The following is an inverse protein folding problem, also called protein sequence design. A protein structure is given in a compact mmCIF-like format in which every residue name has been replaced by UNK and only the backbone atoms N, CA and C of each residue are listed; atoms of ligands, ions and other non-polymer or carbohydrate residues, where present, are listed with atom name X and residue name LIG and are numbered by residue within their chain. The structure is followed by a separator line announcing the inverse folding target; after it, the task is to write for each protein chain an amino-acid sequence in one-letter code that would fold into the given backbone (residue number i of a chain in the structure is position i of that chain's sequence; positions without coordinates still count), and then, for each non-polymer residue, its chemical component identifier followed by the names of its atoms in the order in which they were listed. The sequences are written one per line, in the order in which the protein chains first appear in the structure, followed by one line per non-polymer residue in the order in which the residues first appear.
data_IF_128777382794
#
_entry.id   IF_128777382794
#
_cell.length_a   1.000
_cell.length_b   1.000
_cell.length_c   1.000
_cell.angle_alpha   90.00
_cell.angle_beta   90.00
_cell.angle_gamma   90.00
#
_symmetry.space_group_name_H-M   'P 1'
#
loop_
_entity.id
_entity.type
_entity.pdbx_description
1 polymer ?
#
# COMPACT_ATOMS: atom_id res chain seq x y z
N UNK A 1 -0.16 4.17 24.69
CA UNK A 1 0.19 4.34 23.96
C UNK A 1 1.53 5.37 23.74
N UNK A 2 2.48 5.28 22.93
CA UNK A 2 3.68 6.87 23.43
C UNK A 2 3.25 8.05 23.72
N UNK A 3 3.99 8.35 24.48
CA UNK A 3 4.01 9.80 25.20
C UNK A 3 5.02 10.27 24.33
N UNK A 4 4.86 11.96 24.09
CA UNK A 4 4.93 13.25 22.92
C UNK A 4 6.68 13.17 23.61
N UNK A 5 7.34 12.71 24.75
CA UNK A 5 8.70 12.28 24.49
C UNK A 5 9.47 11.19 23.91
N UNK A 6 8.54 10.15 23.88
CA UNK A 6 8.82 8.85 23.36
C UNK A 6 8.28 8.64 22.26
N UNK A 7 7.96 9.79 21.01
CA UNK A 7 7.53 10.01 19.80
C UNK A 7 8.36 11.01 19.17
N UNK A 8 9.18 12.04 19.88
CA UNK A 8 10.11 12.66 19.47
C UNK A 8 11.44 11.95 19.46
N UNK A 9 11.56 10.66 20.07
CA UNK A 9 12.21 9.93 20.29
C UNK A 9 12.86 8.90 19.03
N UNK A 10 11.77 8.82 18.38
CA UNK A 10 11.58 7.87 17.95
C UNK A 10 12.31 7.02 16.94
N UNK A 11 12.68 8.05 15.93
CA UNK A 11 13.22 7.84 14.76
C UNK A 11 14.84 7.67 15.17
N UNK A 12 15.24 8.64 16.59
CA UNK A 12 16.62 7.98 16.59
C UNK A 12 16.85 6.66 17.29
N UNK A 13 15.51 6.33 18.27
CA UNK A 13 15.67 4.65 18.95
C UNK A 13 15.87 3.84 18.03
N UNK A 14 14.81 4.52 16.51
CA UNK A 14 14.94 2.86 15.51
C UNK A 14 16.19 3.17 14.61
N UNK A 15 16.89 4.39 14.49
CA UNK A 15 18.47 4.22 13.66
C UNK A 15 19.29 3.36 14.92
N UNK A 16 19.44 3.40 16.05
CA UNK A 16 19.94 2.36 17.28
C UNK A 16 20.13 1.21 16.78
N UNK A 17 18.72 1.02 16.68
CA UNK A 17 18.57 -0.77 16.67
C UNK A 17 18.42 -1.15 14.88
N UNK A 18 18.87 -0.43 14.26
CA UNK A 18 18.66 -0.86 12.53
C UNK A 18 20.34 -0.91 12.56
N UNK A 19 21.18 -0.01 13.04
CA UNK A 19 22.23 0.46 12.40
C UNK A 19 23.29 -0.90 12.54
N UNK A 20 23.05 -1.83 13.95
CA UNK A 20 23.91 -2.96 13.47
C UNK A 20 23.38 -3.65 12.19
N UNK A 21 22.64 -3.87 11.99
CA UNK A 21 22.46 -4.64 10.47
C UNK A 21 22.65 -3.62 9.41
N UNK A 22 22.34 -2.85 9.48
CA UNK A 22 23.21 -1.67 7.86
C UNK A 22 24.47 -1.44 7.79
N UNK A 23 24.97 -1.43 8.85
CA UNK A 23 26.08 -0.78 9.19
C UNK A 23 27.01 0.27 8.66
N UNK A 24 25.78 1.25 8.14
CA UNK A 24 25.99 2.86 8.13
C UNK A 24 24.84 3.44 8.55
N UNK A 25 24.73 4.99 9.10
CA UNK A 25 24.06 6.18 9.75
C UNK A 25 22.63 5.91 8.63
N UNK A 26 22.06 6.71 9.27
CA UNK A 26 21.23 7.52 8.40
C UNK A 26 20.83 8.60 8.73
N UNK A 27 20.53 9.40 7.77
CA UNK A 27 20.56 10.86 7.78
C UNK A 27 19.51 11.63 7.65
N UNK A 28 17.76 10.41 7.22
CA UNK A 28 17.00 10.91 7.23
C UNK A 28 15.97 9.36 7.59
N UNK A 29 14.76 10.47 7.84
CA UNK A 29 13.60 9.38 9.00
C UNK A 29 12.78 8.45 7.24
N UNK A 30 13.49 8.71 5.64
CA UNK A 30 12.78 8.33 4.52
C UNK A 30 13.99 7.15 4.91
N UNK A 31 15.44 7.44 4.92
CA UNK A 31 16.05 6.12 4.29
C UNK A 31 16.20 5.19 5.92
N UNK A 32 15.30 5.81 6.83
CA UNK A 32 14.93 4.71 8.02
C UNK A 32 14.02 3.93 7.81
N UNK A 33 13.05 4.42 7.13
CA UNK A 33 11.90 3.93 6.49
C UNK A 33 12.13 2.61 5.60
N UNK A 34 12.79 3.14 4.48
CA UNK A 34 13.42 1.95 2.80
C UNK A 34 14.34 1.26 3.91
N UNK A 35 15.06 1.62 4.60
CA UNK A 35 15.65 0.48 5.37
C UNK A 35 14.97 -0.72 5.83
N UNK A 36 13.93 -0.53 6.58
CA UNK A 36 12.87 -0.84 7.47
C UNK A 36 12.55 -1.75 6.14
N UNK A 37 11.87 -1.08 5.10
CA UNK A 37 10.88 -1.77 4.50
C UNK A 37 11.58 -2.50 3.83
N UNK A 38 12.87 -2.72 3.62
CA UNK A 38 13.94 -3.96 2.56
C UNK A 38 14.62 -4.96 3.73
N UNK A 39 14.54 -4.63 4.43
CA UNK A 39 15.09 -5.88 5.95
C UNK A 39 14.16 -6.96 5.23
N UNK A 40 15.03 -8.37 5.34
CA UNK A 40 14.30 -9.73 5.29
C UNK A 40 13.45 -9.64 6.30
N UNK A 41 11.84 -10.77 6.62
CA UNK A 41 11.17 -11.17 7.02
C UNK A 41 11.58 -11.62 8.52
N UNK A 42 12.82 -12.64 8.51
CA UNK A 42 14.03 -12.90 9.71
C UNK A 42 14.69 -11.75 10.81
N UNK A 43 15.12 -10.76 9.79
CA UNK A 43 15.74 -9.55 10.57
C UNK A 43 15.14 -8.57 11.15
N UNK A 44 13.48 -8.94 11.13
CA UNK A 44 12.66 -7.87 11.39
C UNK A 44 11.58 -8.22 12.94
N UNK A 45 12.04 -9.82 13.09
CA UNK A 45 11.60 -10.35 14.34
C UNK A 45 12.32 -9.83 15.44
N UNK A 46 11.50 -9.39 16.14
CA UNK A 46 12.35 -8.60 17.29
C UNK A 46 12.68 -7.05 17.47
N UNK A 47 12.50 -6.64 16.30
CA UNK A 47 12.66 -4.93 16.27
C UNK A 47 11.58 -3.63 17.49
N UNK A 48 10.34 -4.49 17.34
CA UNK A 48 9.73 -3.80 17.96
C UNK A 48 10.02 -3.96 19.78
N UNK A 49 10.46 -5.17 19.88
CA UNK A 49 10.77 -5.54 21.20
C UNK A 49 12.02 -4.65 21.90
N UNK A 50 12.99 -4.73 21.07
CA UNK A 50 14.65 -3.84 20.80
C UNK A 50 14.08 -1.99 21.14
N UNK A 51 12.97 -1.56 20.06
CA UNK A 51 12.58 -0.03 20.60
C UNK A 51 11.78 -0.17 21.72
N UNK A 52 11.09 -1.33 21.84
CA UNK A 52 10.34 -0.95 23.24
C UNK A 52 11.51 -1.00 24.46
N UNK A 53 11.98 -1.49 24.75
CA UNK A 53 13.13 -1.64 25.63
C UNK A 53 14.24 0.16 25.43
N UNK A 54 14.29 0.79 24.23
CA UNK A 54 15.16 2.27 23.82
C UNK A 54 13.92 3.15 24.36
N UNK A 55 12.32 2.70 23.94
CA UNK A 55 11.68 3.73 24.31
C UNK A 55 10.93 3.87 25.88
N UNK A 56 11.15 2.71 26.56
CA UNK A 56 10.40 2.28 27.80
C UNK A 56 9.64 2.13 27.51
N UNK A 57 8.77 1.39 26.71
CA UNK A 57 7.43 1.22 26.19
C UNK A 57 7.22 -0.13 25.86
N UNK A 58 6.20 -0.63 25.79
CA UNK A 58 5.62 -2.07 25.53
C UNK A 58 5.89 -2.54 23.92
N UNK A 59 6.58 -3.42 23.52
CA UNK A 59 6.60 -3.82 21.77
C UNK A 59 4.89 -3.41 21.18
N UNK A 60 4.26 -3.54 21.98
CA UNK A 60 2.55 -3.87 21.06
C UNK A 60 2.60 -1.77 21.08
N UNK A 61 2.86 -1.41 21.50
CA UNK A 61 2.79 0.23 21.66
C UNK A 61 3.57 1.20 20.37
N UNK A 62 4.47 0.03 21.02
CA UNK A 62 5.93 1.02 19.25
C UNK A 62 5.53 0.32 18.20
N UNK A 63 4.86 -1.14 17.70
CA UNK A 63 4.58 -1.64 16.82
C UNK A 63 3.25 -0.80 16.36
N UNK A 64 2.03 -0.09 17.11
CA UNK A 64 1.01 0.41 17.06
C UNK A 64 1.31 1.78 16.57
N UNK A 65 2.32 1.99 17.25
CA UNK A 65 2.47 3.54 16.70
C UNK A 65 3.49 3.35 15.20
N UNK A 66 4.05 3.21 15.17
CA UNK A 66 5.05 2.52 13.74
C UNK A 66 3.94 2.45 12.64
N UNK A 67 3.06 1.44 13.05
CA UNK A 67 2.03 1.04 11.68
C UNK A 67 0.83 2.06 11.44
N UNK A 68 0.63 2.60 12.68
CA UNK A 68 -0.60 3.62 12.63
C UNK A 68 -0.56 5.14 12.45
N UNK A 69 1.03 5.81 12.76
CA UNK A 69 1.39 7.41 12.50
C UNK A 69 2.84 7.01 11.81
N UNK A 70 3.55 6.70 12.28
CA UNK A 70 4.97 7.11 11.73
C UNK A 70 4.88 6.70 10.72
N UNK A 71 4.94 5.72 10.03
CA UNK A 71 4.77 4.88 8.35
C UNK A 71 4.15 5.91 8.04
N UNK A 72 3.01 6.45 7.96
CA UNK A 72 1.62 6.64 7.34
C UNK A 72 2.74 8.25 6.59
N UNK A 73 3.40 9.12 7.55
CA UNK A 73 3.79 10.67 6.71
C UNK A 73 4.74 10.02 5.81
N UNK A 74 5.38 8.45 5.59
CA UNK A 74 5.97 8.41 4.14
C UNK A 74 5.29 8.11 2.66
N UNK A 75 4.17 8.09 2.82
CA UNK A 75 3.18 7.80 1.89
C UNK A 75 2.33 8.61 1.58
N UNK A 76 2.02 8.76 0.10
CA UNK A 76 1.07 10.05 -0.71
C UNK A 76 -0.13 9.94 0.16
N UNK A 77 -1.30 10.46 0.28
CA UNK A 77 -2.49 10.74 0.50
C UNK A 77 -3.06 9.66 -0.62
N UNK A 78 -3.70 8.64 -0.42
CA UNK A 78 -4.47 7.48 -1.06
C UNK A 78 -6.02 8.38 -1.41
N UNK A 79 -6.33 9.36 -1.33
CA UNK A 79 -8.25 9.78 -2.07
C UNK A 79 -7.51 10.83 -2.92
N UNK A 80 -6.09 11.22 -2.51
CA UNK A 80 -5.68 11.96 -4.19
C UNK A 80 -5.98 11.33 -5.31
N UNK A 81 -5.57 10.01 -5.22
CA UNK A 81 -5.66 9.01 -6.26
C UNK A 81 -7.17 8.06 -6.80
N UNK A 82 -8.05 9.16 -5.52
CA UNK A 82 -9.31 8.05 -5.88
C UNK A 82 -9.95 7.82 -7.04
N UNK A 83 -10.41 8.91 -7.93
CA UNK A 83 -10.68 8.74 -9.56
C UNK A 83 -10.13 8.06 -10.29
N UNK A 84 -8.42 8.05 -10.43
CA UNK A 84 -7.50 6.83 -11.07
C UNK A 84 -8.01 5.62 -10.48
N UNK A 85 -7.56 5.34 -9.29
CA UNK A 85 -8.01 4.38 -8.97
C UNK A 85 -9.44 3.15 -9.01
N UNK A 86 -10.46 4.69 -9.03
CA UNK A 86 -12.23 4.05 -9.60
C UNK A 86 -12.13 3.67 -11.13
N UNK A 87 -11.25 4.28 -11.77
CA UNK A 87 -11.05 4.49 -13.13
C UNK A 87 -10.93 2.74 -13.12
N UNK A 88 -8.92 3.29 -12.76
CA UNK A 88 -8.14 1.87 -13.46
C UNK A 88 -9.25 0.37 -13.01
N UNK A 89 -10.16 0.23 -11.56
CA UNK A 89 -10.76 -0.82 -10.78
C UNK A 89 -11.71 -1.01 -11.76
N UNK A 90 -12.63 0.01 -12.54
CA UNK A 90 -13.60 -0.17 -13.23
C UNK A 90 -13.45 -1.24 -14.53
N UNK A 91 -11.82 -0.58 -14.99
CA UNK A 91 -11.35 -0.87 -16.42
C UNK A 91 -10.68 -2.56 -15.96
N UNK A 92 -10.47 -2.72 -14.48
CA UNK A 92 -9.57 -3.99 -14.49
C UNK A 92 -10.96 -5.00 -14.10
N UNK A 93 -11.74 -4.94 -13.22
CA UNK A 93 -12.89 -5.45 -12.99
C UNK A 93 -13.68 -6.53 -14.03
N UNK A 94 -13.68 -5.78 -15.13
CA UNK A 94 -14.62 -7.01 -15.89
C UNK A 94 -13.32 -7.72 -16.52
N UNK A 95 -11.91 -7.92 -16.19
CA UNK A 95 -11.56 -9.04 -17.11
C UNK A 95 -10.83 -9.91 -15.71
N UNK A 96 -11.44 -9.90 -14.06
CA UNK A 96 -11.36 -10.52 -13.07
C UNK A 96 -12.57 -11.81 -12.72
N UNK A 97 -12.92 -12.82 -11.91
CA UNK A 97 -13.38 -13.57 -11.96
C UNK A 97 -13.99 -13.18 -11.13
N UNK A 98 -13.24 -12.25 -9.90
CA UNK A 98 -14.03 -11.94 -8.71
C UNK A 98 -13.66 -10.60 -8.37
N UNK A 99 -14.05 -9.53 -7.42
CA UNK A 99 -13.83 -8.31 -7.20
C UNK A 99 -12.58 -8.42 -6.20
N UNK A 100 -12.42 -9.31 -5.48
CA UNK A 100 -11.11 -9.50 -4.91
C UNK A 100 -9.80 -9.55 -5.64
N UNK A 101 -10.22 -10.11 -6.38
CA UNK A 101 -8.89 -10.25 -7.73
C UNK A 101 -8.73 -8.93 -8.50
N UNK A 102 -9.68 -8.30 -8.66
CA UNK A 102 -10.07 -7.08 -9.63
C UNK A 102 -9.30 -6.13 -8.13
N UNK A 103 -9.39 -5.90 -7.31
CA UNK A 103 -8.93 -4.85 -6.45
C UNK A 103 -6.96 -5.27 -5.96
N UNK A 104 -6.63 -6.82 -6.09
CA UNK A 104 -5.27 -7.31 -6.01
C UNK A 104 -4.55 -6.14 -7.31
N UNK A 105 -5.46 -6.77 -8.38
CA UNK A 105 -4.45 -6.40 -10.00
C UNK A 105 -4.51 -4.70 -10.10
N UNK A 106 -5.39 -4.21 -9.53
CA UNK A 106 -5.37 -2.44 -9.33
C UNK A 106 -4.95 -2.24 -8.64
N UNK A 107 -4.63 -2.39 -7.49
CA UNK A 107 -3.29 -2.18 -6.30
C UNK A 107 -1.80 -2.43 -7.27
N UNK A 108 -1.88 -3.67 -7.90
CA UNK A 108 -0.52 -3.37 -8.29
C UNK A 108 -0.19 -2.68 -9.57
N UNK A 109 -1.15 -2.83 -10.00
CA UNK A 109 -0.73 -1.76 -11.19
C UNK A 109 -0.09 -0.35 -11.13
N UNK A 110 -1.24 0.02 -10.40
CA UNK A 110 -1.53 1.58 -9.44
C UNK A 110 -0.30 1.49 -8.70
N UNK A 111 0.56 0.45 -7.77
CA UNK A 111 1.94 0.92 -7.47
C UNK A 111 3.01 0.45 -8.43
N UNK A 112 2.95 0.18 -9.22
CA UNK A 112 3.79 -0.27 -10.50
C UNK A 112 3.93 1.71 -11.30
N UNK A 113 3.31 2.25 -11.39
CA UNK A 113 3.32 3.39 -11.89
C UNK A 113 4.11 4.60 -10.40
N UNK A 114 5.14 3.72 -10.04
CA UNK A 114 5.84 4.82 -9.27
C UNK A 114 4.35 5.43 -8.02
N UNK A 115 3.51 4.95 -7.80
CA UNK A 115 2.32 5.59 -6.50
C UNK A 115 2.98 4.99 -5.09
N UNK A 116 4.04 6.04 -4.63
CA UNK A 116 4.36 5.35 -3.21
C UNK A 116 3.40 6.07 -1.96
N UNK A 117 1.67 4.69 -2.45
CA UNK A 117 0.55 5.38 -1.56
C UNK A 117 0.37 3.93 -0.39
N UNK A 118 -0.34 4.22 0.93
CA UNK A 118 -0.25 3.02 1.78
C UNK A 118 -1.38 1.48 0.90
N UNK A 119 -0.80 1.07 0.77
CA UNK A 119 -1.14 -0.13 0.47
C UNK A 119 -2.68 -1.05 1.21
N UNK A 120 -2.87 -0.52 2.47
CA UNK A 120 -4.32 -0.70 3.40
C UNK A 120 -5.38 0.27 2.64
N UNK A 121 -4.84 1.67 2.90
CA UNK A 121 -5.50 2.79 2.23
C UNK A 121 -6.33 2.43 0.68
N UNK A 122 -5.71 2.20 -0.20
CA UNK A 122 -6.24 1.49 -1.26
C UNK A 122 -7.09 0.50 -1.15
N UNK A 123 -6.82 -0.43 -0.53
CA UNK A 123 -8.00 -1.58 -0.72
C UNK A 123 -9.06 -1.26 0.30
N UNK A 124 -9.14 0.28 1.26
CA UNK A 124 -10.74 0.70 1.66
C UNK A 124 -11.02 1.31 0.57
N UNK A 125 -10.07 2.06 -0.30
CA UNK A 125 -10.85 2.92 -1.01
C UNK A 125 -11.37 1.87 -2.40
N UNK A 126 -10.74 0.78 -2.75
CA UNK A 126 -11.92 -0.44 -3.74
C UNK A 126 -12.45 -0.93 -3.58
N UNK A 127 -12.56 -1.39 -1.83
CA UNK A 127 -13.54 -2.19 -1.31
C UNK A 127 -14.53 -1.37 -1.22
N UNK A 128 -14.48 -0.47 -0.99
CA UNK A 128 -15.93 0.78 -1.13
C UNK A 128 -16.90 0.67 -2.83
N UNK A 129 -15.91 0.35 -3.83
CA UNK A 129 -16.08 0.35 -5.25
C UNK A 129 -16.72 -1.10 -5.28
N UNK A 130 -16.38 -2.10 -4.69
CA UNK A 130 -16.62 -4.02 -4.80
C UNK A 130 -17.93 -3.88 -4.27
N UNK A 131 -18.04 -3.47 -2.70
CA UNK A 131 -19.49 -3.94 -2.30
C UNK A 131 -20.64 -2.77 -2.55
N UNK A 132 -20.43 -1.20 -3.11
CA UNK A 132 -21.43 -0.49 -3.59
C UNK A 132 -22.21 -0.97 -4.52
N UNK A 133 -22.11 -2.54 -4.87
CA UNK A 133 -23.05 -2.79 -5.63
C UNK A 133 -21.95 -3.49 -6.94
N UNK A 134 -22.34 -4.46 -7.78
CA UNK A 134 -21.82 -4.50 -9.22
C UNK A 134 -22.94 -3.79 -9.64
N UNK A 135 -22.59 -2.56 -9.93
CA UNK A 135 -23.12 -0.97 -10.48
C UNK A 135 -23.83 -1.94 -11.60
N UNK A 136 -25.18 -1.50 -12.04
CA UNK A 136 -25.79 -1.41 -13.16
C UNK A 136 -24.56 -0.92 -14.50
N UNK A 137 -24.21 0.04 -14.68
CA UNK A 137 -23.21 0.40 -14.86
C UNK A 137 -22.18 -0.32 -15.32
N UNK A 138 -21.25 -1.29 -14.43
CA UNK A 138 -20.70 -2.15 -14.25
C UNK A 138 -20.87 -3.42 -15.49
N UNK A 139 -22.32 -3.73 -15.02
CA UNK A 139 -23.11 -5.24 -15.95
C UNK A 139 -22.88 -4.27 -17.73
N UNK A 140 -23.78 -2.74 -17.56
CA UNK A 140 -23.76 -2.30 -18.90
C UNK A 140 -21.93 -2.09 -19.72
N UNK A 141 -21.08 -1.49 -18.90
CA UNK A 141 -19.71 -1.85 -19.29
C UNK A 141 -19.01 -2.81 -19.97
N UNK A 142 -19.37 -4.09 -18.78
CA UNK A 142 -19.39 -5.16 -19.32
C UNK A 142 -19.71 -5.91 -20.72
N UNK A 143 -20.96 -5.29 -21.00
CA UNK A 143 -21.81 -6.02 -22.05
C UNK A 143 -21.36 -4.57 -23.32
N UNK A 144 -21.07 -3.77 -23.20
CA UNK A 144 -20.04 -2.99 -24.10
C UNK A 144 -18.69 -2.86 -24.56
N UNK A 145 -18.21 -3.79 -23.19
CA UNK A 145 -16.49 -3.99 -23.87
C UNK A 145 -16.45 -5.82 -24.08
N UNK A 146 -17.78 -6.74 -24.00
CA UNK A 146 -17.41 -7.98 -24.77
C UNK A 146 -18.27 -7.66 -25.85
N UNK A 147 -18.84 -6.72 -26.71
CA UNK A 147 -19.01 -6.29 -27.66
C UNK A 147 -18.05 -5.55 -28.49
N UNK A 148 -16.82 -5.04 -28.10
CA UNK A 148 -15.64 -4.12 -28.35
C UNK A 148 -14.84 -5.46 -28.68
N UNK A 149 -14.61 -5.97 -27.78
CA UNK A 149 -13.54 -7.71 -27.81
C UNK A 149 -14.29 -8.44 -28.94
N UNK A 150 -15.65 -8.36 -29.02
CA UNK A 150 -15.95 -9.30 -30.30
C UNK A 150 -15.83 -8.59 -31.41
N UNK A 151 -15.93 -6.94 -31.31
CA UNK A 151 -15.39 -6.42 -33.15
C UNK A 151 -14.23 -6.72 -32.89
N UNK A 152 -12.84 -5.78 -31.74
CA UNK A 152 -11.96 -5.89 -32.32
C UNK A 152 -10.95 -6.99 -32.12
N UNK A 153 -11.29 -8.07 -31.30
CA UNK A 153 -10.70 -9.17 -30.65
C UNK A 153 -9.27 -8.68 -29.99
N UNK A 154 -9.29 -9.91 -28.33
CA UNK A 154 -9.51 -9.50 -27.39
C UNK A 154 -7.48 -8.81 -27.34
N UNK A 155 -7.10 -9.23 -28.06
CA UNK A 155 -5.38 -8.54 -28.01
C UNK A 155 -5.21 -7.11 -28.45
N UNK A 156 -6.22 -6.77 -29.03
CA UNK A 156 -6.38 -5.37 -29.53
C UNK A 156 -6.66 -4.14 -28.55
N UNK A 157 -8.01 -4.89 -27.79
CA UNK A 157 -8.57 -3.94 -26.79
C UNK A 157 -7.53 -4.27 -26.02
N UNK A 158 -6.67 -5.26 -25.51
CA UNK A 158 -5.22 -4.85 -24.61
C UNK A 158 -4.23 -4.52 -24.44
N UNK A 159 -3.91 -4.29 -25.97
CA UNK A 159 -2.53 -3.42 -26.49
C UNK A 159 -2.12 -2.23 -25.68
N UNK A 160 -2.79 -1.15 -25.02
CA UNK A 160 -2.95 -0.28 -24.38
C UNK A 160 -2.30 -0.17 -23.22
N UNK A 161 -2.57 -1.59 -22.32
CA UNK A 161 -2.27 -2.05 -21.19
C UNK A 161 -1.01 -3.07 -20.62
N UNK A 162 -0.66 -3.06 -21.91
CA UNK A 162 0.66 -4.44 -22.32
C UNK A 162 1.86 -3.86 -22.23
N UNK A 163 2.17 -1.95 -22.13
CA UNK A 163 3.49 -1.74 -21.94
C UNK A 163 3.66 -0.98 -20.84
#
# INVERSE_FOLDING_TARGET
MLTEVQIQKFSAALSKVLFPLQQHPFHSDVELFKALQKLPRANRTGIWRKLGIELVATPNEVHDYYFNTWQIQFYQNANESREDLKKLFLDLVQFCENPNEAINKTIQVYMQNQHNCNKRQLYQILYRYAVVKPNKDIARKYKQWEQKVTQLGFEDVMQPYIE
#
